data_IF_694192718656
#
_entry.id   IF_694192718656
#
_cell.length_a   1.000
_cell.length_b   1.000
_cell.length_c   1.000
_cell.angle_alpha   90.00
_cell.angle_beta   90.00
_cell.angle_gamma   90.00
#
_symmetry.space_group_name_H-M   'P 1'
#
loop_
_entity.id
_entity.type
_entity.pdbx_description
1 polymer ?
#
# COMPACT_ATOMS: atom_id res chain seq x y z
N UNK A 1 40.13 -45.19 1.74
CA UNK A 1 38.36 -45.78 1.62
C UNK A 1 37.70 -44.59 1.12
N UNK A 2 37.23 -44.49 -0.28
CA UNK A 2 36.53 -43.27 -0.58
C UNK A 2 35.23 -42.93 0.00
N UNK A 3 34.93 -41.63 0.86
CA UNK A 3 33.47 -42.12 1.21
C UNK A 3 32.62 -41.38 -0.44
N UNK A 4 31.92 -42.71 -0.39
CA UNK A 4 31.01 -42.45 -1.60
C UNK A 4 30.02 -41.18 -1.11
N UNK A 5 29.95 -39.87 -2.24
CA UNK A 5 28.91 -39.20 -2.05
C UNK A 5 27.83 -39.39 -2.15
N UNK A 6 27.11 -39.16 -1.02
CA UNK A 6 25.60 -39.41 -1.30
C UNK A 6 25.02 -38.66 -2.82
N UNK A 7 24.46 -39.66 -3.52
CA UNK A 7 23.77 -38.62 -4.30
C UNK A 7 21.99 -38.21 -4.09
N UNK A 8 22.75 -36.41 -3.82
CA UNK A 8 21.65 -35.68 -4.09
C UNK A 8 20.46 -36.33 -4.29
N UNK A 9 18.86 -36.97 -3.33
CA UNK A 9 18.33 -37.85 -4.23
C UNK A 9 16.85 -36.68 -4.33
N UNK A 10 16.98 -36.00 -5.12
CA UNK A 10 15.87 -34.78 -5.91
C UNK A 10 16.39 -33.80 -7.03
N UNK A 11 15.01 -33.52 -7.61
CA UNK A 11 15.09 -32.76 -8.99
C UNK A 11 14.75 -31.38 -8.49
N UNK A 12 15.50 -30.67 -9.04
CA UNK A 12 15.22 -28.82 -8.94
C UNK A 12 13.95 -28.41 -9.66
N UNK A 13 13.31 -27.64 -9.12
CA UNK A 13 12.27 -26.78 -9.32
C UNK A 13 12.86 -25.53 -10.08
N UNK A 14 11.97 -25.33 -11.56
CA UNK A 14 12.21 -24.17 -12.06
C UNK A 14 11.26 -22.95 -11.67
N UNK A 15 10.33 -22.60 -10.72
CA UNK A 15 9.64 -22.37 -10.68
C UNK A 15 9.70 -21.45 -9.29
N UNK A 16 9.38 -22.59 -8.40
CA UNK A 16 10.13 -22.22 -7.19
C UNK A 16 11.49 -21.77 -6.57
N UNK A 17 12.21 -22.37 -7.00
CA UNK A 17 13.99 -22.16 -6.82
C UNK A 17 14.19 -23.06 -6.07
N UNK A 18 13.64 -24.68 -5.69
CA UNK A 18 13.88 -25.20 -4.55
C UNK A 18 14.10 -26.59 -5.36
N UNK A 19 15.29 -27.66 -4.50
CA UNK A 19 15.37 -29.09 -4.94
C UNK A 19 14.55 -29.78 -3.91
N UNK A 20 13.49 -30.42 -4.46
CA UNK A 20 12.77 -31.06 -3.74
C UNK A 20 12.81 -33.01 -4.09
N UNK A 21 12.14 -33.71 -3.44
CA UNK A 21 12.16 -35.01 -3.80
C UNK A 21 11.45 -35.44 -4.73
N UNK A 22 12.00 -36.04 -5.47
CA UNK A 22 11.13 -37.23 -6.91
C UNK A 22 9.81 -37.06 -6.76
N UNK A 23 8.82 -37.56 -5.46
CA UNK A 23 7.77 -37.60 -5.26
C UNK A 23 6.53 -36.17 -5.52
N UNK A 24 7.41 -34.87 -5.08
CA UNK A 24 7.06 -34.12 -5.36
C UNK A 24 6.59 -33.34 -6.83
N UNK A 25 7.71 -33.99 -7.51
CA UNK A 25 7.34 -34.29 -9.37
C UNK A 25 6.11 -34.62 -9.83
N UNK A 26 5.19 -34.50 -10.45
CA UNK A 26 4.02 -35.01 -11.32
C UNK A 26 5.36 -35.53 -12.88
N UNK A 27 4.42 -36.83 -13.01
CA UNK A 27 4.96 -37.02 -14.61
C UNK A 27 5.50 -36.28 -15.91
N UNK A 28 4.10 -35.65 -15.61
CA UNK A 28 4.42 -33.84 -16.84
C UNK A 28 5.71 -32.75 -16.22
N UNK A 29 5.17 -33.00 -14.83
CA UNK A 29 6.15 -31.90 -14.39
C UNK A 29 7.47 -31.72 -13.89
N UNK A 30 8.05 -33.35 -13.65
CA UNK A 30 9.40 -33.82 -13.79
C UNK A 30 10.20 -33.40 -15.19
N UNK A 31 9.52 -33.60 -16.16
CA UNK A 31 10.49 -33.18 -17.66
C UNK A 31 10.02 -31.99 -17.91
N UNK A 32 9.06 -31.31 -16.98
CA UNK A 32 9.61 -29.57 -17.20
C UNK A 32 9.99 -29.12 -15.97
N UNK A 33 10.70 -29.22 -15.31
CA UNK A 33 11.56 -29.52 -13.81
C UNK A 33 10.74 -28.36 -12.84
N UNK A 34 9.40 -28.88 -13.10
CA UNK A 34 7.82 -28.07 -12.10
C UNK A 34 7.66 -29.16 -11.04
N UNK A 35 7.51 -28.46 -10.11
CA UNK A 35 6.88 -29.62 -8.86
C UNK A 35 5.55 -29.27 -8.76
N UNK A 36 5.02 -30.58 -8.35
CA UNK A 36 3.36 -30.87 -8.34
C UNK A 36 2.74 -29.56 -7.76
N UNK A 37 3.08 -29.05 -7.01
CA UNK A 37 2.43 -27.43 -6.30
C UNK A 37 2.37 -26.52 -7.42
N UNK A 38 3.94 -26.45 -7.71
CA UNK A 38 3.87 -25.24 -8.73
C UNK A 38 2.91 -25.22 -10.42
N UNK A 39 2.73 -26.53 -10.29
CA UNK A 39 2.35 -27.45 -11.81
C UNK A 39 0.92 -26.84 -12.06
N UNK A 40 -0.16 -27.44 -10.38
CA UNK A 40 -0.66 -27.06 -9.86
C UNK A 40 -1.59 -25.34 -9.45
N UNK A 41 -0.59 -24.61 -9.32
CA UNK A 41 -0.57 -23.33 -9.23
C UNK A 41 -0.92 -22.86 -10.75
N UNK A 42 0.03 -23.26 -11.58
CA UNK A 42 -0.36 -22.85 -12.92
C UNK A 42 -1.46 -22.84 -13.56
N UNK A 43 -2.42 -24.65 -13.45
CA UNK A 43 -3.38 -24.74 -13.41
C UNK A 43 -4.70 -24.39 -12.89
N UNK A 44 -4.53 -23.70 -12.07
CA UNK A 44 -5.91 -22.84 -11.19
C UNK A 44 -5.98 -21.26 -11.36
N UNK A 45 -5.05 -21.06 -12.55
CA UNK A 45 -5.33 -20.14 -13.18
C UNK A 45 -4.61 -18.77 -12.13
N UNK A 46 -3.83 -19.13 -11.30
CA UNK A 46 -3.03 -17.90 -10.81
C UNK A 46 -1.50 -18.03 -11.18
N UNK A 47 -0.96 -16.92 -11.99
CA UNK A 47 -0.48 -16.32 -12.67
C UNK A 47 1.38 -16.40 -12.00
N UNK A 48 2.04 -17.01 -12.67
CA UNK A 48 3.21 -17.02 -12.02
C UNK A 48 4.70 -16.08 -12.04
N UNK A 49 3.93 -14.93 -11.71
CA UNK A 49 4.66 -13.59 -11.94
C UNK A 49 5.29 -13.22 -10.70
N UNK A 50 4.66 -13.96 -9.54
CA UNK A 50 4.86 -13.72 -7.95
C UNK A 50 5.76 -14.39 -7.53
N UNK A 51 6.88 -14.36 -7.77
CA UNK A 51 8.21 -15.56 -7.42
C UNK A 51 9.34 -14.30 -7.72
N UNK A 52 9.25 -12.95 -7.48
CA UNK A 52 10.15 -12.29 -6.90
C UNK A 52 9.95 -12.79 -5.40
N UNK A 53 10.69 -12.27 -4.14
CA UNK A 53 11.08 -12.33 -2.78
C UNK A 53 9.92 -11.15 -2.72
N UNK A 54 8.40 -11.52 -1.93
CA UNK A 54 7.84 -10.57 -1.73
C UNK A 54 8.70 -9.71 -0.89
N UNK A 55 8.67 -8.38 -0.63
CA UNK A 55 8.61 -7.82 0.79
C UNK A 55 7.67 -8.45 1.07
N UNK A 56 7.78 -8.58 2.43
CA UNK A 56 6.84 -9.62 3.43
C UNK A 56 5.55 -8.75 3.40
N UNK A 57 4.55 -9.40 3.16
CA UNK A 57 3.66 -8.93 3.55
C UNK A 57 2.90 -7.84 4.88
N UNK A 58 3.57 -7.03 5.06
CA UNK A 58 3.21 -5.93 6.67
C UNK A 58 2.05 -6.56 6.14
N UNK A 59 1.57 -6.59 7.16
CA UNK A 59 0.28 -6.76 7.42
C UNK A 59 -0.46 -5.18 7.51
N UNK A 60 -0.50 -4.23 6.75
CA UNK A 60 -0.72 -3.24 6.49
C UNK A 60 -2.46 -2.98 7.16
N UNK A 61 -2.28 -2.28 8.18
CA UNK A 61 -3.18 -2.71 9.22
C UNK A 61 -4.25 -1.19 8.93
N UNK A 62 -5.32 -1.75 8.23
CA UNK A 62 -6.22 -0.95 7.30
C UNK A 62 -7.19 -0.71 8.81
N UNK A 63 -7.43 0.90 8.83
CA UNK A 63 -8.24 1.32 10.11
C UNK A 63 -9.33 2.12 9.48
N UNK A 64 -10.53 2.30 9.67
CA UNK A 64 -11.50 3.16 9.97
C UNK A 64 -10.60 4.86 10.71
N UNK A 65 -11.24 6.04 10.14
CA UNK A 65 -11.33 7.19 10.33
C UNK A 65 -11.56 7.69 11.86
N UNK A 66 -12.89 6.53 12.04
CA UNK A 66 -13.41 6.59 13.69
C UNK A 66 -12.72 5.94 14.86
N UNK A 67 -11.64 4.60 14.43
CA UNK A 67 -10.66 4.06 14.62
C UNK A 67 -9.44 4.32 15.24
N UNK A 68 -9.24 5.65 14.42
CA UNK A 68 -7.76 6.14 14.70
C UNK A 68 -8.01 6.96 16.43
N UNK A 69 -6.96 6.79 17.07
CA UNK A 69 -6.91 7.43 18.58
C UNK A 69 -6.21 9.02 18.11
N UNK A 70 -6.32 9.87 19.56
CA UNK A 70 -6.14 11.44 19.27
C UNK A 70 -5.13 11.38 18.55
N UNK A 71 -3.93 10.75 18.80
CA UNK A 71 -2.59 10.98 18.21
C UNK A 71 -2.86 10.85 16.63
N UNK A 72 -2.83 9.95 16.46
CA UNK A 72 -3.51 9.49 14.50
C UNK A 72 -4.24 10.65 13.98
N UNK A 73 -5.17 11.35 14.43
CA UNK A 73 -6.31 12.20 13.92
C UNK A 73 -5.35 13.30 13.76
N UNK A 74 -4.79 13.79 14.88
CA UNK A 74 -3.35 14.82 14.92
C UNK A 74 -2.32 15.22 13.95
N UNK A 75 -2.10 14.08 13.60
CA UNK A 75 -1.06 13.40 13.15
C UNK A 75 -1.47 13.74 11.46
N UNK A 76 -3.03 13.29 11.04
CA UNK A 76 -3.49 13.59 10.06
C UNK A 76 -4.12 14.63 9.26
N UNK A 77 -4.40 15.24 11.08
CA UNK A 77 -5.01 16.67 10.29
C UNK A 77 -3.76 17.51 10.41
N UNK A 78 -2.11 17.33 10.69
CA UNK A 78 -1.30 18.39 10.11
C UNK A 78 -1.00 18.10 8.62
N UNK A 79 -1.00 16.75 8.35
CA UNK A 79 -0.85 16.14 6.84
C UNK A 79 -1.76 16.90 5.97
N UNK A 80 -3.13 17.31 6.23
CA UNK A 80 -4.31 17.75 5.88
C UNK A 80 -4.04 19.24 5.34
N UNK A 81 -3.72 19.46 6.98
CA UNK A 81 -3.02 21.08 6.41
C UNK A 81 -2.08 21.42 5.52
N UNK A 82 -1.13 20.85 6.22
CA UNK A 82 -0.05 21.34 4.89
C UNK A 82 -0.08 20.90 3.35
N UNK A 83 -0.66 19.72 3.03
CA UNK A 83 -0.89 19.51 1.73
C UNK A 83 -1.94 20.73 0.82
N UNK A 84 -2.98 21.09 2.21
CA UNK A 84 -3.90 22.28 1.19
C UNK A 84 -3.18 23.18 1.19
N UNK A 85 -2.50 23.57 2.47
CA UNK A 85 -1.44 25.29 2.38
C UNK A 85 -0.42 24.87 0.54
N UNK A 86 0.23 24.05 0.72
CA UNK A 86 0.80 23.42 -0.58
C UNK A 86 0.05 23.81 -1.84
N UNK A 87 -1.08 23.22 -1.92
CA UNK A 87 -1.97 23.06 -2.87
C UNK A 87 -2.31 24.70 -3.74
N UNK A 88 -2.94 25.04 -2.01
CA UNK A 88 -3.46 26.58 -2.24
C UNK A 88 -1.70 27.29 -2.97
N UNK A 89 -0.80 27.49 -2.21
CA UNK A 89 -0.08 28.46 -2.73
C UNK A 89 0.53 28.28 -3.67
N UNK A 90 0.56 26.98 -4.74
CA UNK A 90 0.61 26.70 -5.97
C UNK A 90 0.07 26.73 -6.60
N UNK A 91 -1.40 26.94 -6.49
CA UNK A 91 -2.53 27.03 -7.74
C UNK A 91 -3.83 28.31 -7.32
N UNK A 92 -3.51 28.91 -6.04
CA UNK A 92 -4.16 29.69 -5.22
C UNK A 92 -5.71 29.63 -5.79
N UNK A 93 -6.22 28.12 -5.56
CA UNK A 93 -7.49 27.49 -5.64
C UNK A 93 -8.34 27.33 -4.53
N UNK A 94 -9.15 27.20 -4.82
CA UNK A 94 -10.01 26.08 -3.43
C UNK A 94 -10.15 24.59 -4.01
N UNK A 95 -9.70 23.66 -3.37
CA UNK A 95 -9.49 22.62 -3.83
C UNK A 95 -11.06 21.94 -3.96
N UNK A 96 -11.64 21.41 -5.58
CA UNK A 96 -13.27 20.98 -5.22
C UNK A 96 -12.77 19.51 -6.48
N UNK A 97 -14.28 18.93 -6.11
CA UNK A 97 -14.30 17.64 -6.67
C UNK A 97 -13.12 16.55 -7.20
N UNK A 98 -12.35 16.76 -8.36
CA UNK A 98 -11.15 16.04 -9.00
C UNK A 98 -9.91 16.60 -8.15
N UNK A 99 -9.54 17.55 -7.65
CA UNK A 99 -8.34 18.07 -6.89
C UNK A 99 -8.78 17.84 -5.41
N UNK A 100 -9.79 17.34 -4.77
CA UNK A 100 -10.21 17.15 -3.61
C UNK A 100 -9.86 15.79 -3.46
N UNK A 101 -10.35 15.12 -4.95
CA UNK A 101 -10.87 13.66 -4.85
C UNK A 101 -9.11 13.05 -4.53
N UNK A 102 -8.05 13.53 -5.67
CA UNK A 102 -6.49 13.85 -5.63
C UNK A 102 -5.55 13.65 -5.18
N UNK A 103 -5.69 14.91 -3.94
CA UNK A 103 -5.27 15.54 -2.32
C UNK A 103 -5.73 14.42 -1.18
N UNK A 104 -7.12 14.15 -1.58
CA UNK A 104 -7.46 12.98 -0.50
C UNK A 104 -6.68 11.32 -0.58
N UNK A 105 -6.56 11.05 -1.89
CA UNK A 105 -5.23 9.78 -2.15
C UNK A 105 -4.23 10.48 -2.01
N UNK A 106 -3.79 11.43 -1.91
CA UNK A 106 -2.32 11.58 -1.92
C UNK A 106 -2.05 11.50 -0.29
N UNK A 107 -3.10 12.41 0.46
CA UNK A 107 -3.17 12.18 1.85
C UNK A 107 -3.26 10.80 2.08
N UNK A 108 -3.85 9.79 1.98
CA UNK A 108 -4.26 8.54 2.69
C UNK A 108 -2.79 7.51 2.05
N UNK A 109 -2.44 7.79 0.85
CA UNK A 109 -0.79 6.80 0.70
C UNK A 109 0.13 7.26 1.72
N UNK A 110 0.05 8.56 1.59
CA UNK A 110 1.46 9.37 2.09
C UNK A 110 1.16 8.88 3.96
N UNK A 111 -0.19 9.16 4.38
CA UNK A 111 -0.40 8.38 5.68
C UNK A 111 -0.25 6.90 6.03
N UNK A 112 -0.48 6.12 4.76
CA UNK A 112 -0.11 4.56 4.96
C UNK A 112 1.26 4.14 4.82
N UNK A 113 2.58 5.10 4.01
CA UNK A 113 3.68 4.89 4.18
C UNK A 113 4.60 5.51 5.09
N UNK A 114 4.12 6.36 5.84
CA UNK A 114 4.49 7.49 7.23
C UNK A 114 3.96 6.16 8.46
N UNK A 115 3.02 5.99 8.89
CA UNK A 115 1.73 5.06 9.91
C UNK A 115 2.04 3.94 9.95
N UNK A 116 2.64 3.11 8.44
CA UNK A 116 2.26 2.01 8.02
C UNK A 116 0.31 1.37 8.27
N UNK A 117 -0.42 2.37 8.48
CA UNK A 117 -1.61 2.40 8.29
C UNK A 117 -2.88 3.02 7.20
N UNK A 118 -3.21 1.99 6.69
CA UNK A 118 -4.19 2.21 5.50
C UNK A 118 -5.44 2.83 5.93
N UNK A 119 -5.59 4.08 5.91
CA UNK A 119 -7.03 4.81 5.84
C UNK A 119 -8.05 4.00 5.06
N UNK A 120 -9.13 4.00 5.12
CA UNK A 120 -10.41 3.53 4.29
C UNK A 120 -11.10 4.84 3.75
N UNK A 121 -11.20 5.26 2.70
CA UNK A 121 -11.85 6.05 2.48
C UNK A 121 -13.43 5.78 2.55
N UNK A 122 -13.86 6.05 4.11
CA UNK A 122 -15.30 6.48 3.98
C UNK A 122 -16.21 7.85 4.06
N UNK A 123 -17.42 7.74 4.43
CA UNK A 123 -17.64 9.07 4.59
C UNK A 123 -17.40 9.98 5.82
N UNK A 124 -16.45 9.36 7.12
CA UNK A 124 -16.61 10.02 7.89
C UNK A 124 -14.70 10.74 7.63
N UNK A 125 -14.14 9.88 6.90
CA UNK A 125 -12.99 10.51 6.42
C UNK A 125 -13.18 11.29 5.38
N UNK A 126 -13.99 11.14 4.84
CA UNK A 126 -14.17 12.20 3.57
C UNK A 126 -14.59 13.99 4.32
N UNK A 127 -16.19 13.46 5.67
CA UNK A 127 -16.35 14.92 6.10
C UNK A 127 -14.74 15.58 6.84
N UNK A 128 -13.87 14.62 7.68
CA UNK A 128 -13.47 14.94 7.82
C UNK A 128 -12.03 15.90 7.60
N UNK A 129 -11.42 15.38 6.26
CA UNK A 129 -11.44 15.82 5.19
C UNK A 129 -11.47 17.82 5.06
N UNK A 130 -12.19 17.55 4.52
CA UNK A 130 -13.79 18.89 3.87
C UNK A 130 -13.60 19.74 5.01
N UNK A 131 -13.55 19.07 6.40
CA UNK A 131 -14.33 20.45 7.25
C UNK A 131 -12.11 20.93 7.59
N UNK A 132 -11.20 19.87 7.35
CA UNK A 132 -10.03 20.79 7.33
C UNK A 132 -9.97 21.41 6.56
N UNK A 133 -9.78 20.92 5.05
CA UNK A 133 -9.56 21.42 3.88
C UNK A 133 -10.21 23.32 4.42
N UNK A 134 -11.48 23.12 4.36
CA UNK A 134 -12.31 24.44 4.59
C UNK A 134 -12.05 25.35 5.58
N UNK A 135 -11.09 24.81 6.97
CA UNK A 135 -10.73 25.52 8.07
C UNK A 135 -9.06 26.22 7.86
N UNK A 136 -8.64 25.34 6.69
CA UNK A 136 -7.23 25.39 6.03
C UNK A 136 -7.30 26.90 5.37
N UNK A 137 -8.16 26.45 4.66
CA UNK A 137 -8.55 27.63 3.37
C UNK A 137 -8.93 28.63 3.99
N UNK A 138 -9.74 29.29 5.10
CA UNK A 138 -10.19 30.31 5.41
C UNK A 138 -9.31 30.50 6.54
N UNK A 139 -8.43 29.87 7.03
CA UNK A 139 -7.18 30.69 7.57
C UNK A 139 -6.51 31.27 6.87
N UNK A 140 -5.82 30.71 5.61
CA UNK A 140 -4.96 31.23 4.77
C UNK A 140 -5.53 32.78 4.12
N UNK A 141 -7.26 32.45 3.42
CA UNK A 141 -7.90 34.03 3.30
C UNK A 141 -7.87 34.80 4.41
N UNK A 142 -7.76 34.61 5.48
CA UNK A 142 -7.89 35.50 6.52
C UNK A 142 -6.29 36.27 6.79
N UNK A 143 -5.15 35.28 6.62
CA UNK A 143 -4.10 35.44 6.43
C UNK A 143 -3.74 36.75 5.32
N UNK A 144 -4.46 36.27 4.01
CA UNK A 144 -3.97 36.99 3.04
C UNK A 144 -4.74 38.57 2.86
N UNK A 145 -6.29 38.94 3.80
CA UNK A 145 -6.57 40.00 3.29
C UNK A 145 -6.52 40.32 5.22
N UNK A 146 -5.81 41.23 5.81
CA UNK A 146 -5.60 41.60 7.15
C UNK A 146 -6.49 42.95 6.66
N UNK A 147 -7.13 43.33 6.05
CA UNK A 147 -7.39 44.96 6.10
C UNK A 147 -9.04 44.42 5.98
N UNK A 148 -9.58 43.50 6.75
CA UNK A 148 -11.12 43.89 7.07
C UNK A 148 -11.58 43.32 8.70
N UNK A 149 -10.69 44.13 9.48
CA UNK A 149 -10.82 43.98 10.94
C UNK A 149 -10.26 45.63 11.04
N UNK A 150 -10.85 46.87 10.96
CA UNK A 150 -10.30 47.80 11.24
C UNK A 150 -10.92 49.17 10.78
#
# INVERSE_FOLDING_TARGET
>A
MAKKKKKQQGHYCRICGDYKANEKFSGKGHAQHICKSCMSAMRSGKNPEDILPEPLPVSRETTRFKKLDKEGKAVLKAFISEVVTEYWQENRQIPFAESFSELKKYIIGTYDEECGILLKDDAELKTYFQTHTITTINKLLKEENPKNEG
#
